data_IF_280380959011
#
_entry.id   IF_280380959011
#
_cell.length_a   1.000
_cell.length_b   1.000
_cell.length_c   1.000
_cell.angle_alpha   90.00
_cell.angle_beta   90.00
_cell.angle_gamma   90.00
#
_symmetry.space_group_name_H-M   'P 1'
#
loop_
_entity.id
_entity.type
_entity.pdbx_description
1 polymer ?
#
# COMPACT_ATOMS: atom_id res chain seq x y z
N UNK A 1 -11.25 -19.08 -9.56
CA UNK A 1 -10.50 -19.73 -8.59
C UNK A 1 -9.19 -19.06 -8.23
N UNK A 2 -9.53 -18.90 -7.09
CA UNK A 2 -8.42 -17.86 -6.18
C UNK A 2 -7.31 -18.66 -5.62
N UNK A 3 -6.04 -18.31 -6.52
CA UNK A 3 -4.46 -18.92 -6.31
C UNK A 3 -4.34 -18.54 -5.06
N UNK A 4 -4.50 -17.87 -4.28
CA UNK A 4 -4.04 -17.76 -2.68
C UNK A 4 -4.46 -18.91 -1.53
N UNK A 5 -5.46 -19.72 -1.90
CA UNK A 5 -5.56 -20.58 -1.32
C UNK A 5 -4.41 -21.98 -1.17
N UNK A 6 -4.07 -22.60 -1.93
CA UNK A 6 -3.60 -23.20 -1.78
C UNK A 6 -1.59 -23.46 -1.20
N UNK A 7 -1.49 -21.38 -1.08
CA UNK A 7 -0.22 -21.44 -0.74
C UNK A 7 0.09 -20.98 1.09
N UNK A 8 -1.20 -20.45 1.61
CA UNK A 8 -1.47 -20.38 2.79
C UNK A 8 -1.99 -21.01 3.70
N UNK A 9 -2.69 -21.94 3.12
CA UNK A 9 -3.63 -23.40 3.91
C UNK A 9 -4.61 -22.09 4.66
N UNK A 10 -5.14 -22.82 5.57
CA UNK A 10 -6.33 -23.13 6.27
C UNK A 10 -5.82 -21.57 7.57
N UNK A 11 -4.79 -21.34 7.69
CA UNK A 11 -4.49 -20.13 8.38
C UNK A 11 -4.39 -18.84 8.06
N UNK A 12 -4.86 -18.39 6.66
CA UNK A 12 -5.15 -17.56 5.78
C UNK A 12 -6.05 -16.19 6.42
N UNK A 13 -6.95 -17.01 7.43
CA UNK A 13 -8.39 -16.28 7.69
C UNK A 13 -8.14 -15.55 8.96
N UNK A 14 -6.79 -15.81 9.77
CA UNK A 14 -6.38 -14.46 10.87
C UNK A 14 -5.59 -13.79 10.95
N UNK A 15 -4.73 -13.96 9.51
CA UNK A 15 -3.43 -13.08 9.52
C UNK A 15 -4.41 -11.85 9.08
N UNK A 16 -4.45 -10.53 9.90
CA UNK A 16 -4.73 -9.31 9.45
C UNK A 16 -3.78 -9.01 8.66
N UNK A 17 -4.13 -9.39 7.19
CA UNK A 17 -3.60 -8.94 5.47
C UNK A 17 -3.90 -7.45 4.86
N UNK A 18 -4.30 -6.89 5.93
CA UNK A 18 -4.62 -5.81 5.77
C UNK A 18 -3.60 -4.52 6.69
N UNK A 19 -2.94 -5.36 7.74
CA UNK A 19 -1.21 -4.49 8.27
C UNK A 19 -0.25 -5.43 7.70
N UNK A 20 -0.52 -6.32 7.09
CA UNK A 20 0.59 -7.20 6.32
C UNK A 20 1.52 -6.47 5.27
N UNK A 21 1.01 -5.65 4.39
CA UNK A 21 1.79 -4.78 3.53
C UNK A 21 2.97 -3.94 3.93
N UNK A 22 2.06 -3.15 4.91
CA UNK A 22 2.95 -1.97 5.74
C UNK A 22 3.74 -2.57 7.16
N UNK A 23 3.82 -3.18 7.33
CA UNK A 23 5.24 -4.39 8.07
C UNK A 23 6.18 -4.80 7.20
N UNK A 24 5.46 -5.45 5.92
CA UNK A 24 6.68 -6.13 4.96
C UNK A 24 7.41 -4.39 4.28
N UNK A 25 7.03 -3.20 3.95
CA UNK A 25 7.35 -2.41 3.35
C UNK A 25 8.33 -1.85 4.71
N UNK A 26 8.08 -1.61 5.74
CA UNK A 26 8.67 -1.25 6.55
C UNK A 26 9.94 -2.01 6.98
N UNK A 27 9.95 -3.33 6.71
CA UNK A 27 10.85 -4.24 6.61
C UNK A 27 11.81 -4.03 5.73
N UNK A 28 11.60 -4.09 4.36
CA UNK A 28 12.20 -3.64 3.57
C UNK A 28 12.74 -2.56 3.03
N UNK A 29 12.02 -1.55 3.99
CA UNK A 29 12.79 -0.38 4.07
C UNK A 29 13.96 -0.36 4.87
N UNK A 30 13.67 -0.84 5.79
CA UNK A 30 14.97 -1.40 6.93
C UNK A 30 16.50 -2.23 6.55
N UNK A 31 15.72 -3.06 6.11
CA UNK A 31 16.90 -4.00 5.21
C UNK A 31 17.73 -3.63 4.05
N UNK A 32 17.56 -2.31 3.81
CA UNK A 32 17.87 -1.52 2.46
C UNK A 32 18.50 -0.17 3.20
N UNK A 33 18.55 0.01 4.32
CA UNK A 33 18.64 1.12 5.20
C UNK A 33 18.23 2.83 4.39
N UNK A 34 16.83 2.35 4.06
CA UNK A 34 15.83 3.30 3.54
C UNK A 34 14.91 4.01 4.49
N UNK A 35 14.74 4.05 5.68
CA UNK A 35 13.62 3.88 6.80
C UNK A 35 13.33 5.71 6.44
N UNK A 36 14.34 6.85 6.49
CA UNK A 36 14.38 7.78 6.11
C UNK A 36 13.49 8.23 4.61
N UNK A 37 13.09 7.54 4.16
CA UNK A 37 12.00 7.22 2.74
C UNK A 37 10.26 7.13 2.72
N UNK A 38 10.37 6.17 4.28
CA UNK A 38 9.18 6.48 4.69
C UNK A 38 8.63 6.16 6.23
N UNK A 39 8.81 7.99 6.57
CA UNK A 39 8.66 8.22 8.31
C UNK A 39 6.99 8.08 8.68
N UNK A 40 5.74 7.91 8.05
CA UNK A 40 4.93 8.42 7.87
C UNK A 40 4.93 6.91 7.92
N UNK A 41 5.00 6.20 7.06
CA UNK A 41 4.35 4.68 7.35
C UNK A 41 4.97 3.82 8.56
N UNK A 42 6.34 4.10 8.95
CA UNK A 42 7.13 3.79 10.68
C UNK A 42 5.94 4.15 11.74
N UNK A 43 5.32 5.54 11.28
CA UNK A 43 4.84 6.32 12.90
C UNK A 43 3.64 5.91 12.68
N UNK A 44 2.69 5.19 11.23
CA UNK A 44 1.63 4.77 11.09
C UNK A 44 1.69 3.03 11.95
N UNK A 45 2.81 2.23 11.56
CA UNK A 45 3.12 1.21 12.04
C UNK A 45 2.96 1.41 13.80
N UNK A 46 4.02 2.37 14.41
CA UNK A 46 4.11 2.36 15.54
C UNK A 46 3.11 3.18 16.50
N UNK A 47 2.05 4.01 16.13
CA UNK A 47 1.33 4.39 16.23
C UNK A 47 -0.09 3.99 15.99
N UNK A 48 -0.40 2.52 14.86
CA UNK A 48 -1.24 2.36 14.40
C UNK A 48 -3.20 2.35 14.96
N UNK A 49 -3.37 2.51 16.08
CA UNK A 49 -4.12 2.71 17.01
C UNK A 49 -4.73 3.89 17.01
N UNK A 50 -4.12 4.94 17.04
CA UNK A 50 -4.09 6.38 16.81
C UNK A 50 -4.72 6.89 16.12
N UNK A 51 -3.80 6.34 14.60
CA UNK A 51 -4.10 6.64 13.35
C UNK A 51 -5.38 6.03 12.97
N UNK A 52 -6.01 5.11 13.48
CA UNK A 52 -7.42 4.55 12.96
C UNK A 52 -8.61 5.06 13.68
N UNK A 53 -8.12 5.72 15.08
CA UNK A 53 -8.99 6.30 15.36
C UNK A 53 -9.54 7.69 15.70
N UNK A 54 -8.25 8.52 14.75
CA UNK A 54 -8.61 9.61 14.18
C UNK A 54 -9.14 9.32 12.69
N UNK A 55 -8.97 8.53 11.86
CA UNK A 55 -9.44 8.38 10.19
C UNK A 55 -11.13 7.77 11.07
N UNK A 56 -11.56 7.07 11.70
CA UNK A 56 -12.94 6.82 12.31
C UNK A 56 -13.64 7.89 12.55
N UNK A 57 -12.70 8.39 13.84
CA UNK A 57 -13.54 9.73 14.69
C UNK A 57 -13.64 11.04 13.50
N UNK A 58 -12.88 11.10 12.34
CA UNK A 58 -12.95 12.37 11.64
C UNK A 58 -13.74 12.17 10.35
N UNK A 59 -13.95 10.82 9.83
CA UNK A 59 -14.81 10.79 9.13
C UNK A 59 -16.51 9.75 8.79
N UNK A 60 -16.50 9.19 10.43
CA UNK A 60 -17.54 8.65 11.02
C UNK A 60 -17.63 7.28 10.25
N UNK A 61 -16.56 6.73 10.23
CA UNK A 61 -16.43 5.47 9.50
C UNK A 61 -16.18 4.74 10.25
N UNK A 62 -16.60 2.97 10.14
CA UNK A 62 -16.24 1.92 10.91
C UNK A 62 -14.69 1.39 10.73
N UNK A 63 -13.60 0.89 11.59
CA UNK A 63 -12.68 0.42 11.46
C UNK A 63 -12.23 -0.40 10.51
N UNK A 64 -13.22 -1.03 10.24
CA UNK A 64 -12.69 -2.20 9.09
C UNK A 64 -12.20 -0.86 7.57
N UNK A 65 -13.36 0.15 7.48
CA UNK A 65 -13.32 0.99 6.50
C UNK A 65 -11.90 1.97 6.55
N UNK A 66 -11.56 2.56 7.71
CA UNK A 66 -10.66 3.43 8.16
C UNK A 66 -8.68 2.48 8.09
N UNK A 67 -9.01 1.17 8.06
CA UNK A 67 -8.08 0.30 7.41
C UNK A 67 -7.33 0.02 6.24
N UNK A 68 -8.49 0.66 5.24
CA UNK A 68 -8.60 0.42 3.79
C UNK A 68 -7.70 1.29 3.38
N UNK A 69 -8.16 2.61 4.10
CA UNK A 69 -7.15 4.13 3.53
C UNK A 69 -5.43 4.00 3.46
N UNK A 70 -4.67 3.37 4.19
CA UNK A 70 -3.42 2.87 3.94
C UNK A 70 -3.00 1.95 2.42
N UNK A 71 -3.97 0.91 3.30
CA UNK A 71 -3.96 -0.05 1.90
C UNK A 71 -4.06 0.42 0.22
N UNK A 72 -4.86 1.08 0.37
CA UNK A 72 -5.30 1.90 -1.03
C UNK A 72 -4.24 2.72 -1.22
N UNK A 73 -3.48 3.46 -0.41
CA UNK A 73 -2.22 4.36 -0.63
C UNK A 73 -1.13 3.65 -1.46
N UNK A 74 -0.84 2.74 -0.38
CA UNK A 74 0.18 1.44 -0.89
C UNK A 74 -0.01 0.61 -1.78
N UNK A 75 -0.76 0.80 -2.48
CA UNK A 75 -1.29 -0.14 -4.06
C UNK A 75 -1.47 1.17 -5.01
N UNK A 76 -1.03 2.45 -4.87
CA UNK A 76 -1.21 3.51 -5.69
C UNK A 76 -2.07 4.51 -5.73
N UNK A 77 -3.43 4.05 -5.10
CA UNK A 77 -4.34 4.71 -5.23
C UNK A 77 -4.09 6.15 -4.41
N UNK A 78 -5.51 6.87 -3.99
CA UNK A 78 -5.08 8.33 -3.60
C UNK A 78 -6.53 8.12 -2.58
N UNK A 79 -6.37 9.14 -1.40
CA UNK A 79 -7.77 9.58 -0.33
C UNK A 79 -8.76 10.07 -0.88
N UNK A 80 -9.20 10.91 -1.94
CA UNK A 80 -10.44 10.70 -2.61
C UNK A 80 -10.62 8.77 -3.38
N UNK A 81 -10.14 8.39 -3.79
CA UNK A 81 -10.49 7.21 -4.20
C UNK A 81 -11.17 6.61 -3.02
N UNK A 82 -10.66 6.43 -1.89
CA UNK A 82 -11.13 5.73 -0.48
C UNK A 82 -12.62 6.69 -0.16
N UNK A 83 -12.52 7.90 -0.57
CA UNK A 83 -13.53 8.34 0.28
C UNK A 83 -15.13 7.95 -0.53
N UNK A 84 -14.76 8.10 -1.90
CA UNK A 84 -15.10 7.44 -2.98
C UNK A 84 -15.80 6.00 -2.79
N UNK A 85 -15.08 5.40 -2.33
CA UNK A 85 -15.30 3.64 -1.66
C UNK A 85 -16.34 3.56 -0.27
N UNK A 86 -15.75 4.27 0.76
CA UNK A 86 -16.28 4.42 1.42
C UNK A 86 -18.21 5.34 1.77
N UNK A 87 -18.22 5.77 0.56
CA UNK A 87 -19.94 6.41 -0.01
C UNK A 87 -20.02 7.75 1.44
N UNK A 88 -18.62 8.35 1.41
CA UNK A 88 -18.25 9.57 2.29
C UNK A 88 -18.59 11.22 1.03
N UNK A 89 -19.13 11.78 1.34
CA UNK A 89 -19.20 13.21 0.59
C UNK A 89 -17.67 13.95 0.60
N UNK A 90 -17.18 14.21 -0.37
CA UNK A 90 -15.84 15.10 -0.97
C UNK A 90 -15.81 15.99 0.05
N UNK A 91 -16.00 15.76 1.93
CA UNK A 91 -15.43 16.90 2.43
C UNK A 91 -14.03 16.45 3.11
N UNK A 92 -13.16 17.22 2.46
CA UNK A 92 -12.26 16.84 2.92
C UNK A 92 -11.51 16.81 4.55
N UNK A 93 -10.80 15.96 5.16
CA UNK A 93 -10.68 16.60 6.33
C UNK A 93 -8.85 16.24 6.39
N UNK A 94 -8.37 17.82 6.25
CA UNK A 94 -6.92 18.13 6.24
C UNK A 94 -5.81 17.75 7.11
N UNK A 95 -6.40 16.78 8.24
CA UNK A 95 -5.84 15.99 8.73
C UNK A 95 -4.70 14.89 7.97
N UNK A 96 -6.16 13.83 7.78
CA UNK A 96 -6.08 12.61 7.03
C UNK A 96 -5.64 12.63 5.86
N UNK A 97 -6.19 13.47 5.06
CA UNK A 97 -5.63 13.74 3.85
C UNK A 97 -4.44 14.07 3.66
N UNK A 98 -3.65 15.07 5.00
CA UNK A 98 -2.22 15.16 4.97
C UNK A 98 -1.38 14.07 5.14
N UNK A 99 -2.06 13.34 6.19
CA UNK A 99 -1.46 11.52 6.38
C UNK A 99 -1.12 10.91 4.87
N UNK A 100 -2.26 10.99 4.50
CA UNK A 100 -2.50 10.19 3.23
C UNK A 100 -1.72 10.53 1.91
N UNK A 101 -1.46 12.18 1.79
CA UNK A 101 -0.75 12.52 1.01
C UNK A 101 0.87 12.47 0.98
N UNK A 102 1.35 12.42 2.13
CA UNK A 102 2.76 11.87 2.66
C UNK A 102 3.26 10.51 2.72
N UNK A 103 2.06 9.70 3.21
CA UNK A 103 2.20 8.06 2.98
C UNK A 103 2.37 8.16 0.98
N UNK A 104 1.65 8.53 0.65
CA UNK A 104 1.72 8.44 -1.07
C UNK A 104 3.29 8.69 -1.41
N UNK A 105 3.37 9.54 -1.63
CA UNK A 105 4.91 10.51 -1.71
C UNK A 105 5.70 9.83 -1.05
N UNK A 106 5.90 9.11 0.24
CA UNK A 106 6.96 8.06 0.43
C UNK A 106 7.39 7.11 -0.28
N UNK A 107 6.08 6.53 -0.30
CA UNK A 107 6.01 5.26 -1.26
C UNK A 107 6.19 5.10 -2.18
N UNK A 108 5.85 6.46 -3.49
CA UNK A 108 6.77 6.59 -4.35
C UNK A 108 8.10 6.64 -4.40
N UNK A 109 8.68 7.73 -3.40
CA UNK A 109 10.09 7.96 -3.34
C UNK A 109 11.10 5.83 -3.03
N UNK A 110 10.24 5.61 -2.02
CA UNK A 110 11.00 4.48 -1.88
C UNK A 110 10.86 3.24 -2.73
N UNK A 111 9.75 3.34 -3.74
CA UNK A 111 9.62 2.86 -5.28
C UNK A 111 10.92 3.26 -6.27
N UNK A 112 10.73 4.32 -6.30
CA UNK A 112 11.62 5.18 -7.14
C UNK A 112 12.94 4.82 -6.86
N UNK A 113 13.58 4.57 -5.33
CA UNK A 113 14.95 4.04 -4.98
C UNK A 113 14.85 2.55 -5.36
N UNK A 114 13.84 1.67 -4.79
CA UNK A 114 13.60 0.55 -5.15
C UNK A 114 14.01 -0.17 -6.76
N UNK A 115 13.95 0.73 -7.48
CA UNK A 115 13.82 0.51 -9.15
C UNK A 115 15.22 0.48 -9.11
N UNK A 116 15.98 1.55 -8.90
CA UNK A 116 17.91 1.83 -9.50
C UNK A 116 18.66 1.49 -8.13
N UNK A 117 17.73 0.13 -7.48
CA UNK A 117 18.66 -0.61 -6.42
C UNK A 117 19.29 -1.96 -6.64
N UNK A 118 21.05 -1.98 -6.50
CA UNK A 118 21.10 -2.71 -7.09
C UNK A 118 20.86 -4.35 -7.01
N UNK A 119 20.01 -4.81 -5.98
CA UNK A 119 19.55 -6.04 -5.69
C UNK A 119 18.11 -5.88 -6.21
N UNK A 120 17.82 -5.09 -7.21
CA UNK A 120 16.50 -4.74 -7.98
C UNK A 120 16.69 -4.79 -9.23
N UNK A 121 18.03 -4.28 -9.63
CA UNK A 121 18.03 -4.29 -11.49
C UNK A 121 17.72 -4.85 -12.07
N UNK A 122 17.34 -6.57 -11.47
CA UNK A 122 16.65 -7.14 -12.80
C UNK A 122 15.05 -7.07 -12.38
N UNK A 123 14.40 -6.38 -12.02
CA UNK A 123 12.83 -6.14 -12.12
C UNK A 123 13.04 -5.18 -13.59
N UNK A 124 13.74 -4.24 -13.96
CA UNK A 124 13.41 -3.88 -15.30
C UNK A 124 13.71 -4.85 -16.28
N UNK A 125 14.37 -5.86 -15.82
CA UNK A 125 14.58 -6.93 -17.05
C UNK A 125 13.40 -7.77 -17.64
N UNK A 126 13.23 -8.27 -16.05
CA UNK A 126 11.71 -8.59 -16.24
C UNK A 126 10.70 -7.73 -16.76
N UNK A 127 10.24 -6.21 -16.05
CA UNK A 127 9.35 -5.87 -16.99
C UNK A 127 9.81 -5.56 -18.07
N UNK A 128 10.67 -5.13 -19.02
CA UNK A 128 10.82 -5.17 -20.07
C UNK A 128 10.08 -6.48 -20.46
N UNK A 129 10.45 -7.67 -20.46
CA UNK A 129 10.48 -8.82 -21.12
C UNK A 129 8.46 -8.86 -20.87
N UNK A 130 7.94 -8.75 -19.33
CA UNK A 130 6.35 -8.71 -19.82
C UNK A 130 5.87 -7.53 -20.68
N UNK A 131 6.68 -6.45 -20.34
CA UNK A 131 5.92 -5.53 -21.40
C UNK A 131 5.84 -6.04 -22.90
N UNK A 132 7.31 -6.35 -23.35
CA UNK A 132 7.36 -6.76 -24.58
C UNK A 132 6.35 -8.33 -24.74
N UNK A 133 6.27 -9.36 -24.22
CA UNK A 133 5.09 -10.22 -23.98
C UNK A 133 3.77 -10.11 -24.38
N UNK A 134 3.68 -8.87 -23.45
CA UNK A 134 2.00 -7.97 -23.52
C UNK A 134 1.76 -7.12 -24.93
N UNK A 135 2.79 -7.02 -25.57
CA UNK A 135 2.27 -6.34 -26.87
C UNK A 135 2.59 -7.15 -28.04
N UNK A 136 2.90 -8.79 -28.08
CA UNK A 136 2.55 -9.69 -29.28
C UNK A 136 0.72 -9.60 -29.46
N UNK A 137 0.59 -9.42 -30.68
CA UNK A 137 -0.90 -9.65 -30.65
C UNK A 137 -0.87 -11.24 -31.17
N UNK A 138 -1.97 -11.58 -30.36
CA UNK A 138 -2.52 -12.53 -30.63
C UNK A 138 -2.15 -14.43 -29.99
N UNK A 139 -2.18 -14.39 -28.39
CA UNK A 139 -2.60 -15.78 -27.65
C UNK A 139 -3.47 -14.92 -26.82
N UNK A 140 -4.73 -15.01 -27.75
CA UNK A 140 -6.00 -15.55 -26.95
C UNK A 140 -6.07 -17.22 -26.77
N UNK A 141 -6.10 -17.83 -25.71
CA UNK A 141 -6.36 -19.02 -25.68
C UNK A 141 -7.43 -19.38 -26.16
#
# INVERSE_FOLDING_TARGET
SDLRSPLVGAFSHDIDCENSEVRLICSLASQLGLEQLTPTLIDYRDRRQYWLDQICNLHNVTRSQAKRLPNIILSGGMYDSWLRKVGHPVVEKREVKGFARRLWSEMRALRDQLLVHPRFSWIDIERKSLLAAGRQPGRID
#
